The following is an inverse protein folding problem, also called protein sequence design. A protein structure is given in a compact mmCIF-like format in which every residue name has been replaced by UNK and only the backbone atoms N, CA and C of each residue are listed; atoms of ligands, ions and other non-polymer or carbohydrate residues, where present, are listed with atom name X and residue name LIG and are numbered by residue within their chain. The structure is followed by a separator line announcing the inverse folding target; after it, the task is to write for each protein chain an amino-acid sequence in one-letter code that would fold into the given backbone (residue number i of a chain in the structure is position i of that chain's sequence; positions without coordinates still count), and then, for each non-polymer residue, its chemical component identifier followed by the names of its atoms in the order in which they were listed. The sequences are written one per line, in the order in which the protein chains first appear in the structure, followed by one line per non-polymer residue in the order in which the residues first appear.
data_IF_981403033796
#
_entry.id   IF_981403033796
#
_cell.length_a   1.000
_cell.length_b   1.000
_cell.length_c   1.000
_cell.angle_alpha   90.00
_cell.angle_beta   90.00
_cell.angle_gamma   90.00
#
_symmetry.space_group_name_H-M   'P 1'
#
loop_
_entity.id
_entity.type
_entity.pdbx_description
1 polymer ?
#
# COMPACT_ATOMS: atom_id res chain seq x y z
N UNK A 1 -4.59 -4.02 -17.84
CA UNK A 1 -4.44 -4.66 -17.09
C UNK A 1 -2.43 -4.41 -16.89
N UNK A 2 -1.78 -3.98 -15.46
CA UNK A 2 -0.55 -3.33 -15.05
C UNK A 2 0.29 -4.78 -14.80
N UNK A 3 1.10 -5.16 -15.76
CA UNK A 3 1.79 -6.19 -15.69
C UNK A 3 2.92 -6.26 -14.81
N UNK A 4 2.94 -7.12 -13.99
CA UNK A 4 4.29 -7.46 -13.14
C UNK A 4 5.42 -7.38 -13.90
N UNK A 5 6.78 -7.05 -13.33
CA UNK A 5 7.66 -7.20 -14.22
C UNK A 5 7.98 -8.35 -13.77
N UNK A 6 8.81 -8.90 -15.38
CA UNK A 6 9.30 -10.14 -15.67
C UNK A 6 11.13 -10.49 -14.10
N UNK A 7 11.40 -8.97 -14.10
CA UNK A 7 12.48 -8.83 -13.50
C UNK A 7 12.37 -7.73 -12.28
N UNK A 8 13.20 -7.50 -10.95
CA UNK A 8 13.20 -6.61 -10.14
C UNK A 8 14.57 -6.56 -9.51
N UNK A 9 15.23 -5.17 -10.70
CA UNK A 9 16.61 -5.23 -10.12
C UNK A 9 16.44 -4.75 -8.66
N UNK A 10 17.47 -4.37 -8.29
CA UNK A 10 17.78 -3.76 -6.51
C UNK A 10 17.15 -2.37 -6.49
N UNK A 11 17.08 -2.03 -5.68
CA UNK A 11 17.05 -0.58 -5.62
C UNK A 11 18.28 0.27 -4.95
N UNK A 12 18.70 1.49 -6.24
CA UNK A 12 20.34 1.91 -6.37
C UNK A 12 19.45 3.72 -4.80
N UNK A 13 18.89 3.58 -4.48
CA UNK A 13 18.73 4.82 -3.02
C UNK A 13 18.49 5.70 -3.92
N UNK A 14 18.53 6.25 -5.28
CA UNK A 14 18.29 7.32 -5.88
C UNK A 14 17.44 8.75 -5.29
N UNK A 15 16.76 7.93 -5.42
CA UNK A 15 15.31 8.82 -4.69
C UNK A 15 13.91 9.60 -5.86
N UNK A 16 14.21 9.36 -6.89
CA UNK A 16 13.57 9.80 -7.59
C UNK A 16 11.84 9.05 -7.50
N UNK A 17 11.43 7.96 -7.21
CA UNK A 17 10.34 7.59 -6.81
C UNK A 17 9.30 8.27 -5.47
N UNK A 18 10.25 9.12 -5.04
CA UNK A 18 10.20 9.79 -3.91
C UNK A 18 9.35 11.20 -3.89
N UNK A 19 10.19 11.45 -5.27
CA UNK A 19 9.42 13.18 -5.56
C UNK A 19 7.92 12.34 -6.29
N UNK A 20 7.66 11.62 -7.49
CA UNK A 20 6.72 11.18 -7.65
C UNK A 20 5.58 10.66 -6.98
N UNK A 21 5.91 10.44 -6.07
CA UNK A 21 4.72 10.02 -4.77
C UNK A 21 3.91 10.93 -4.35
N UNK A 22 2.33 10.84 -4.66
CA UNK A 22 1.73 11.76 -3.91
C UNK A 22 1.46 11.49 -2.57
N UNK A 23 2.08 10.78 -1.39
CA UNK A 23 1.83 10.74 -0.03
C UNK A 23 2.82 11.76 0.40
N UNK A 24 3.88 10.88 -0.47
CA UNK A 24 5.78 11.99 0.17
C UNK A 24 5.36 13.08 -0.41
N UNK A 25 4.58 13.51 -1.31
CA UNK A 25 4.43 15.14 -1.45
C UNK A 25 3.51 16.01 -0.39
N UNK A 26 2.58 15.13 0.19
CA UNK A 26 2.09 15.62 1.30
C UNK A 26 2.52 15.71 3.17
N UNK A 27 3.26 14.29 2.86
CA UNK A 27 3.51 14.08 4.41
C UNK A 27 5.20 13.88 4.84
N UNK A 28 6.05 14.27 3.85
CA UNK A 28 7.31 14.67 3.59
C UNK A 28 7.99 13.36 4.63
N UNK A 29 7.62 12.58 5.20
CA UNK A 29 8.47 11.84 5.77
C UNK A 29 8.89 10.49 4.56
N UNK A 30 10.05 10.47 4.98
CA UNK A 30 11.01 9.53 4.14
C UNK A 30 10.29 7.79 4.49
N UNK A 31 10.22 7.80 5.29
CA UNK A 31 10.02 6.32 6.00
C UNK A 31 8.71 5.79 4.96
N UNK A 32 7.79 7.14 4.76
CA UNK A 32 6.08 6.91 3.64
C UNK A 32 6.68 6.75 2.34
N UNK A 33 7.79 7.18 1.99
CA UNK A 33 7.93 7.39 0.65
C UNK A 33 8.62 5.83 -0.26
N UNK A 34 8.17 5.85 -1.50
CA UNK A 34 8.49 4.43 -1.93
C UNK A 34 9.87 3.66 -1.86
N UNK A 35 10.89 5.25 -1.63
CA UNK A 35 12.15 4.55 -1.56
C UNK A 35 12.53 3.85 -0.05
N UNK A 36 12.15 4.46 0.76
CA UNK A 36 11.81 4.17 2.67
C UNK A 36 11.18 2.94 2.38
N UNK A 37 10.06 2.69 1.98
CA UNK A 37 8.72 1.81 1.49
C UNK A 37 9.83 0.42 1.27
N UNK A 38 10.69 0.32 0.12
CA UNK A 38 11.61 0.01 -1.08
C UNK A 38 12.21 -0.77 0.17
N UNK A 39 13.43 0.05 1.27
CA UNK A 39 14.19 0.05 1.99
C UNK A 39 13.97 -0.75 2.95
N UNK A 40 12.66 -0.79 3.57
CA UNK A 40 12.12 -1.14 4.80
C UNK A 40 11.80 -2.80 4.23
N UNK A 41 11.17 -2.78 3.48
CA UNK A 41 10.75 -4.52 2.72
C UNK A 41 12.31 -4.72 2.56
N UNK A 42 13.52 -4.38 2.01
CA UNK A 42 14.27 -5.41 1.60
C UNK A 42 15.14 -5.77 3.14
N UNK A 43 14.84 -4.80 4.11
CA UNK A 43 15.62 -4.96 5.82
C UNK A 43 14.41 -6.07 6.52
N UNK A 44 13.46 -6.68 6.05
CA UNK A 44 12.47 -6.93 6.46
C UNK A 44 11.50 -6.64 7.65
N UNK A 45 11.62 -5.34 7.66
CA UNK A 45 11.03 -4.47 8.83
C UNK A 45 9.34 -4.94 8.67
N UNK A 46 8.68 -5.57 9.29
CA UNK A 46 7.49 -5.56 9.74
C UNK A 46 6.74 -4.36 10.29
N UNK A 47 5.87 -3.52 9.83
CA UNK A 47 5.14 -2.42 10.23
C UNK A 47 3.80 -1.93 9.41
N UNK A 48 2.60 -1.30 10.11
CA UNK A 48 1.85 -0.54 9.53
C UNK A 48 1.87 0.15 8.46
N UNK A 49 3.42 0.97 8.11
CA UNK A 49 3.12 1.86 7.44
C UNK A 49 3.23 1.82 5.90
N UNK A 50 3.86 0.21 5.56
CA UNK A 50 3.26 -0.13 4.03
C UNK A 50 1.70 0.17 3.50
N UNK A 51 0.87 0.34 4.62
CA UNK A 51 -0.41 0.43 4.20
C UNK A 51 -0.72 1.99 3.75
N UNK A 52 0.32 2.97 4.17
CA UNK A 52 0.17 4.46 3.48
C UNK A 52 0.72 4.71 1.96
N UNK A 53 1.10 3.30 1.48
CA UNK A 53 1.61 3.26 0.04
C UNK A 53 -0.46 3.17 -0.87
N UNK A 54 -0.60 4.34 -1.69
CA UNK A 54 -1.43 4.13 -1.98
C UNK A 54 -1.74 2.40 -3.06
N UNK A 55 -0.39 2.21 -3.50
CA UNK A 55 -0.49 1.36 -5.03
C UNK A 55 -0.56 1.62 -5.89
N UNK A 56 -0.29 3.53 -6.29
CA UNK A 56 -1.02 3.70 -7.54
C UNK A 56 0.05 3.11 -8.68
N UNK A 57 1.50 2.96 -8.07
CA UNK A 57 2.78 2.80 -8.89
C UNK A 57 3.27 4.01 -9.18
N UNK A 58 3.76 5.47 -9.21
CA UNK A 58 4.23 6.45 -9.89
C UNK A 58 5.55 6.08 -9.73
N UNK A 59 6.04 5.42 -8.39
CA UNK A 59 7.42 5.37 -8.26
C UNK A 59 8.00 4.19 -8.99
N UNK A 60 7.03 3.29 -9.89
CA UNK A 60 7.71 2.44 -10.92
C UNK A 60 8.01 3.16 -12.24
N UNK A 61 6.83 3.84 -12.72
CA UNK A 61 6.63 4.89 -13.74
C UNK A 61 8.28 5.66 -13.92
N UNK A 62 8.58 6.07 -13.27
CA UNK A 62 9.84 6.91 -12.81
C UNK A 62 11.00 6.21 -12.91
N UNK A 63 11.40 5.23 -12.16
CA UNK A 63 12.20 3.90 -11.91
C UNK A 63 13.30 4.17 -12.73
N UNK A 64 14.63 4.55 -12.60
CA UNK A 64 15.78 4.60 -13.79
C UNK A 64 15.88 3.06 -14.22
N UNK A 65 16.16 2.47 -13.01
CA UNK A 65 16.48 0.82 -13.02
C UNK A 65 15.58 -0.07 -13.22
N UNK A 66 14.06 0.21 -13.15
CA UNK A 66 12.34 -0.42 -13.08
C UNK A 66 12.33 -0.87 -11.90
N UNK A 67 12.84 -1.08 -10.89
CA UNK A 67 12.65 -1.27 -9.20
C UNK A 67 10.79 -1.07 -8.84
N UNK A 68 10.79 -2.14 -8.58
CA UNK A 68 8.98 -2.20 -8.23
C UNK A 68 9.19 -2.42 -6.44
N UNK A 69 8.93 -1.61 -5.45
CA UNK A 69 8.80 -1.70 -4.19
C UNK A 69 7.47 -3.28 -3.48
N UNK A 70 7.27 -3.53 -4.68
CA UNK A 70 6.16 -5.15 -4.40
C UNK A 70 4.96 -4.59 -3.23
N UNK A 71 4.29 -3.51 -3.17
CA UNK A 71 3.67 -3.06 -2.14
C UNK A 71 2.39 -4.38 -1.72
N UNK A 72 2.20 -5.00 -2.57
CA UNK A 72 1.09 -5.70 -3.03
C UNK A 72 1.27 -6.94 -2.32
N UNK A 73 2.52 -7.41 -2.48
CA UNK A 73 3.42 -8.65 -2.32
C UNK A 73 3.72 -8.49 -0.59
N UNK A 74 4.19 -7.15 -0.27
CA UNK A 74 4.76 -6.88 1.40
C UNK A 74 3.39 -7.18 1.99
N UNK A 75 2.29 -5.89 1.68
CA UNK A 75 1.21 -6.51 2.23
C UNK A 75 0.32 -7.24 2.71
N UNK A 76 0.37 -8.50 1.38
CA UNK A 76 0.05 -9.66 1.65
C UNK A 76 0.65 -10.60 2.92
N UNK A 77 2.61 -10.98 2.89
CA UNK A 77 3.11 -11.04 4.12
C UNK A 77 2.60 -10.42 5.44
N UNK A 78 2.40 -9.57 5.66
CA UNK A 78 2.06 -8.65 6.91
C UNK A 78 0.56 -9.47 7.01
N UNK A 79 -0.28 -9.33 6.28
CA UNK A 79 -1.73 -9.92 6.73
C UNK A 79 -1.45 -11.34 7.14
N UNK A 80 -0.56 -12.36 6.72
CA UNK A 80 0.04 -13.25 7.10
C UNK A 80 0.36 -13.56 8.03
N UNK A 81 1.21 -12.30 8.85
CA UNK A 81 1.79 -12.13 10.13
C UNK A 81 0.85 -11.61 11.04
N UNK A 82 -0.44 -11.38 10.73
CA UNK A 82 -1.39 -10.53 11.65
C UNK A 82 -1.27 -9.20 11.52
N UNK A 83 -0.53 -8.36 11.09
CA UNK A 83 0.09 -7.29 10.87
C UNK A 83 -1.24 -6.68 9.96
N UNK A 84 -2.33 -5.77 10.38
CA UNK A 84 -3.04 -4.86 9.54
C UNK A 84 -3.48 -4.12 10.49
N UNK A 85 -4.27 -3.26 9.47
CA UNK A 85 -5.00 -1.96 10.01
C UNK A 85 -5.65 -2.37 10.90
N UNK A 86 -6.68 -2.03 11.96
CA UNK A 86 -7.96 -1.68 12.25
C UNK A 86 -8.87 -1.44 11.25
N UNK A 87 -8.83 -0.28 10.58
CA UNK A 87 -9.73 -0.23 9.81
C UNK A 87 -10.14 -1.41 8.26
N UNK A 88 -9.20 -2.32 8.27
CA UNK A 88 -8.68 -3.42 7.39
C UNK A 88 -9.46 -4.22 7.89
N UNK A 89 -9.23 -4.86 8.77
CA UNK A 89 -9.87 -5.94 9.58
C UNK A 89 -11.51 -5.49 9.69
N UNK A 90 -11.72 -4.69 10.04
CA UNK A 90 -13.45 -4.29 9.70
C UNK A 90 -14.10 -4.39 8.59
N UNK A 91 -13.24 -3.93 7.35
CA UNK A 91 -13.79 -4.12 6.71
C UNK A 91 -13.79 -5.18 5.80
N UNK A 92 -12.60 -6.11 6.34
CA UNK A 92 -12.66 -7.16 5.77
C UNK A 92 -13.96 -8.15 6.49
N UNK A 93 -13.88 -8.07 7.44
CA UNK A 93 -14.93 -8.63 8.38
C UNK A 93 -16.36 -8.60 7.97
N UNK A 94 -17.01 -6.88 7.33
CA UNK A 94 -18.15 -6.38 7.01
C UNK A 94 -18.30 -7.18 5.85
N UNK A 95 -17.46 -7.16 4.84
CA UNK A 95 -17.31 -7.79 3.09
C UNK A 95 -17.77 -9.03 3.65
N UNK A 96 -17.17 -9.96 4.51
CA UNK A 96 -17.39 -11.31 4.77
C UNK A 96 -19.04 -11.65 5.26
N UNK A 97 -19.71 -10.76 6.38
CA UNK A 97 -20.95 -10.39 7.08
C UNK A 97 -22.19 -10.23 6.25
N UNK A 98 -21.68 -9.15 5.35
CA UNK A 98 -22.87 -8.06 5.00
C UNK A 98 -22.82 -7.78 3.25
N UNK A 99 -21.83 -8.46 2.82
CA UNK A 99 -21.13 -8.44 1.33
C UNK A 99 -21.11 -6.67 0.62
N UNK A 100 -20.50 -6.10 1.98
CA UNK A 100 -20.09 -4.73 1.56
C UNK A 100 -18.99 -4.22 2.73
N UNK A 101 -18.45 -3.31 2.33
CA UNK A 101 -16.82 -2.80 3.02
C UNK A 101 -17.68 -1.78 4.47
N UNK A 102 -18.39 -1.22 3.99
CA UNK A 102 -19.53 -0.61 4.98
C UNK A 102 -20.18 -1.10 6.66
N UNK A 103 -20.87 -2.32 6.28
CA UNK A 103 -21.20 -3.29 6.84
C UNK A 103 -23.08 -2.74 7.03
N UNK A 104 -23.75 -2.81 7.67
CA UNK A 104 -25.27 -2.73 7.45
C UNK A 104 -25.45 -1.52 7.28
N UNK A 105 -26.15 -1.68 5.56
CA UNK A 105 -26.88 -0.80 5.28
C UNK A 105 -28.50 -1.25 4.79
N UNK A 106 -29.15 0.00 5.48
CA UNK A 106 -30.13 0.37 5.11
C UNK A 106 -30.72 0.41 3.00
N UNK A 107 -31.66 0.10 2.38
CA UNK A 107 -31.77 0.74 0.85
C UNK A 107 -32.03 2.02 0.94
N UNK A 108 -30.71 2.85 0.08
CA UNK A 108 -30.33 3.86 0.08
C UNK A 108 -29.84 4.71 0.82
N UNK A 109 -29.26 4.12 2.10
CA UNK A 109 -28.91 4.84 2.68
C UNK A 109 -27.07 5.25 2.41
N UNK A 110 -26.74 6.16 2.29
CA UNK A 110 -25.21 6.72 2.34
C UNK A 110 -24.15 6.22 3.95
N UNK A 111 -23.06 5.30 3.43
CA UNK A 111 -22.44 4.81 4.69
C UNK A 111 -22.03 6.08 5.33
N UNK A 112 -21.87 6.19 6.63
CA UNK A 112 -21.41 7.30 7.57
C UNK A 112 -19.64 7.49 7.39
N UNK A 113 -19.31 6.15 7.58
CA UNK A 113 -17.44 5.83 7.54
C UNK A 113 -17.07 5.15 6.29
N UNK A 114 -16.61 5.84 5.53
CA UNK A 114 -15.78 5.22 4.44
C UNK A 114 -14.28 4.38 4.97
N UNK A 115 -14.14 3.32 4.63
CA UNK A 115 -13.59 2.25 4.84
C UNK A 115 -13.34 1.97 3.84
N UNK A 116 -11.85 2.94 3.02
CA UNK A 116 -11.45 2.20 1.78
C UNK A 116 -9.93 1.40 1.91
N UNK A 117 -9.91 0.30 1.43
CA UNK A 117 -8.71 -0.05 1.45
C UNK A 117 -7.62 0.35 0.99
#
# INVERSE_FOLDING_TARGET
MLREPAENPPCIECGLCREACPIFTILRQEHISPRGLAILADRGVASVVFYQCTLCRACREVCPVGHDPAGEQVRARLVAQGIETEANREMIANIRQYGNPFGPLKEGEIPKRLTCC
#
